data_IF_859063965202
#
_entry.id   IF_859063965202
#
_cell.length_a   1.000
_cell.length_b   1.000
_cell.length_c   1.000
_cell.angle_alpha   90.00
_cell.angle_beta   90.00
_cell.angle_gamma   90.00
#
_symmetry.space_group_name_H-M   'P 1'
#
loop_
_entity.id
_entity.type
_entity.pdbx_description
1 polymer ?
#
# COMPACT_ATOMS: atom_id res chain seq x y z
N UNK A 1 6.44 10.20 7.06
CA UNK A 1 5.54 9.05 7.46
C UNK A 1 5.43 8.30 8.47
N UNK A 2 5.71 8.58 10.02
CA UNK A 2 5.06 8.39 11.29
C UNK A 2 3.70 8.52 10.91
N UNK A 3 3.06 9.98 10.68
CA UNK A 3 2.03 10.27 11.05
C UNK A 3 0.80 9.72 9.87
N UNK A 4 1.75 9.11 8.93
CA UNK A 4 0.65 8.35 8.11
C UNK A 4 0.39 7.07 8.81
N UNK A 5 1.51 6.43 9.42
CA UNK A 5 1.07 5.16 10.25
C UNK A 5 0.06 5.18 11.33
N UNK A 6 0.46 6.38 12.37
CA UNK A 6 -0.60 7.00 13.27
C UNK A 6 -2.42 6.82 12.75
N UNK A 7 -1.95 7.87 11.85
CA UNK A 7 -3.49 7.82 11.35
C UNK A 7 -4.22 7.08 10.72
N UNK A 8 -3.23 5.82 9.75
CA UNK A 8 -4.02 4.71 9.11
C UNK A 8 -4.53 3.61 10.44
N UNK A 9 -3.58 3.70 11.42
CA UNK A 9 -3.92 2.26 12.36
C UNK A 9 -4.19 2.90 13.69
N UNK A 10 -4.36 4.19 14.32
CA UNK A 10 -4.73 4.87 15.27
C UNK A 10 -5.57 5.46 15.42
N UNK A 11 -6.64 5.57 14.00
CA UNK A 11 -7.93 6.65 13.76
C UNK A 11 -8.75 5.27 13.38
N UNK A 12 -9.58 5.13 14.79
CA UNK A 12 -10.57 3.63 15.04
C UNK A 12 -12.07 4.87 14.95
N UNK A 13 -13.34 3.47 14.15
CA UNK A 13 -14.47 3.38 14.27
C UNK A 13 -15.16 3.28 15.66
N UNK A 14 -16.20 3.84 15.96
CA UNK A 14 -16.83 3.16 17.36
C UNK A 14 -16.76 1.70 17.45
N UNK A 15 -16.55 1.00 16.62
CA UNK A 15 -17.09 -0.42 16.88
C UNK A 15 -15.18 -0.87 17.57
N UNK A 16 -13.97 -0.19 17.08
CA UNK A 16 -12.81 -0.54 17.57
C UNK A 16 -11.93 -0.95 16.20
N UNK A 17 -12.85 -0.99 14.85
CA UNK A 17 -12.21 -1.14 13.75
C UNK A 17 -11.25 0.42 13.10
N UNK A 18 -9.93 -0.24 12.54
CA UNK A 18 -9.78 0.58 11.53
C UNK A 18 -10.96 2.04 10.68
N UNK A 19 -10.46 3.39 10.64
CA UNK A 19 -11.32 4.13 10.31
C UNK A 19 -11.42 4.14 8.50
N UNK A 20 -10.01 3.92 8.05
CA UNK A 20 -9.50 3.92 6.45
C UNK A 20 -9.73 2.36 6.01
N UNK A 21 -9.83 2.47 5.19
CA UNK A 21 -10.35 1.32 4.54
C UNK A 21 -9.06 1.20 3.26
N UNK A 22 -8.75 2.76 2.52
CA UNK A 22 -7.87 2.65 1.14
C UNK A 22 -7.09 3.98 1.62
N UNK A 23 -6.01 4.19 1.66
CA UNK A 23 -5.14 5.20 1.78
C UNK A 23 -4.24 4.98 0.37
N UNK A 24 -4.16 6.76 -0.25
CA UNK A 24 -3.66 7.06 -1.23
C UNK A 24 -2.23 7.65 -1.01
N UNK A 25 -1.08 7.86 -1.00
CA UNK A 25 -0.01 8.06 -0.58
C UNK A 25 1.09 8.82 -1.74
N UNK A 26 0.99 9.83 -2.66
CA UNK A 26 1.97 10.06 -3.50
C UNK A 26 2.69 11.34 -2.58
N UNK A 27 4.00 10.32 -2.72
CA UNK A 27 5.78 11.25 -2.35
C UNK A 27 6.06 11.10 -3.25
N UNK A 28 7.20 12.40 -3.68
CA UNK A 28 8.57 12.05 -4.83
C UNK A 28 9.19 10.77 -4.54
N UNK A 29 10.06 10.86 -5.52
CA UNK A 29 11.23 9.96 -5.65
C UNK A 29 12.31 9.74 -4.58
N UNK A 30 12.75 8.81 -4.05
CA UNK A 30 14.14 8.75 -2.83
C UNK A 30 13.63 9.18 -1.33
N UNK A 31 12.09 9.01 -1.13
CA UNK A 31 11.77 9.57 0.14
C UNK A 31 11.24 8.60 1.06
N UNK A 32 11.85 7.33 0.86
CA UNK A 32 11.12 6.17 1.72
C UNK A 32 10.02 5.72 1.25
N UNK A 33 9.60 5.45 0.27
CA UNK A 33 8.62 4.64 -0.10
C UNK A 33 8.51 3.00 -0.03
N UNK A 34 9.22 2.65 -0.06
CA UNK A 34 9.45 1.09 -0.26
C UNK A 34 9.40 0.53 1.10
N UNK A 35 10.30 1.94 2.28
CA UNK A 35 10.26 1.45 3.70
C UNK A 35 8.93 1.44 4.02
N UNK A 36 8.14 2.61 4.07
CA UNK A 36 6.82 2.67 4.45
C UNK A 36 6.19 1.04 4.23
N UNK A 37 6.08 1.09 2.60
CA UNK A 37 5.11 0.47 2.20
C UNK A 37 5.48 -0.90 2.65
N UNK A 38 6.93 -1.72 3.42
CA UNK A 38 6.92 -2.66 3.61
C UNK A 38 6.55 -2.77 5.50
N UNK A 39 6.80 -1.35 6.33
CA UNK A 39 6.40 -1.24 7.30
C UNK A 39 4.79 -1.72 7.43
N UNK A 40 3.97 -1.11 6.46
CA UNK A 40 2.36 -1.41 6.05
C UNK A 40 2.11 -2.20 6.07
N UNK A 41 2.81 -3.27 5.24
CA UNK A 41 2.50 -4.53 4.69
C UNK A 41 2.78 -5.29 6.02
N UNK A 42 3.97 -5.13 7.02
CA UNK A 42 4.19 -5.79 8.13
C UNK A 42 3.21 -5.69 8.99
N UNK A 43 2.64 -4.53 9.39
CA UNK A 43 1.78 -4.26 10.40
C UNK A 43 0.18 -4.79 10.39
N UNK A 44 -0.14 -5.25 8.82
CA UNK A 44 -1.31 -5.64 8.35
C UNK A 44 -1.06 -7.49 8.57
N UNK A 45 0.30 -7.81 8.56
CA UNK A 45 0.33 -9.31 8.59
C UNK A 45 0.90 -9.41 9.85
N UNK A 46 1.03 -8.91 10.99
CA UNK A 46 1.25 -9.20 12.33
C UNK A 46 1.05 -8.18 13.45
N UNK A 47 0.32 -6.89 13.00
CA UNK A 47 -0.75 -5.99 13.81
C UNK A 47 -1.67 -5.65 13.95
N UNK A 48 -2.32 -6.14 12.97
CA UNK A 48 -3.64 -6.28 12.79
C UNK A 48 -4.58 -7.31 14.13
N UNK A 49 -3.83 -8.69 14.19
CA UNK A 49 -4.67 -9.53 15.14
C UNK A 49 -5.61 -10.12 13.95
N UNK A 50 -5.35 -9.86 12.90
CA UNK A 50 -6.44 -11.07 11.71
C UNK A 50 -5.77 -12.55 11.40
N UNK A 51 -6.58 -13.23 11.83
CA UNK A 51 -6.54 -14.84 11.85
C UNK A 51 -6.45 -15.06 10.56
N UNK A 52 -5.74 -15.75 9.99
CA UNK A 52 -5.50 -15.54 8.66
C UNK A 52 -5.33 -14.60 7.38
N UNK A 53 -5.03 -13.57 7.62
CA UNK A 53 -4.84 -12.43 6.87
C UNK A 53 -3.75 -12.59 5.75
N UNK A 54 -4.35 -12.14 4.72
CA UNK A 54 -3.91 -12.45 3.19
C UNK A 54 -3.51 -10.96 2.50
N UNK A 55 -2.14 -10.46 3.20
CA UNK A 55 -2.07 -9.73 2.94
C UNK A 55 -1.15 -9.91 0.99
N UNK A 56 -0.99 -9.08 0.35
CA UNK A 56 -0.35 -8.52 -0.97
C UNK A 56 0.09 -7.40 -1.55
N UNK A 57 1.36 -8.03 -1.90
CA UNK A 57 1.67 -6.97 -2.43
C UNK A 57 2.35 -6.79 -4.20
N UNK A 58 1.65 -5.95 -4.62
CA UNK A 58 1.50 -5.45 -5.96
C UNK A 58 2.10 -4.27 -6.42
N UNK A 59 2.32 -5.37 -7.90
CA UNK A 59 3.28 -3.85 -9.19
C UNK A 59 3.13 -4.10 -9.90
N UNK A 60 3.95 -3.20 -11.29
CA UNK A 60 3.50 -3.85 -12.46
C UNK A 60 3.89 -4.80 -13.41
N UNK A 61 5.38 -4.95 -12.39
CA UNK A 61 6.22 -6.47 -12.79
C UNK A 61 6.16 -7.00 -11.05
N UNK A 62 6.74 -8.33 -11.09
CA UNK A 62 7.22 -9.09 -9.89
C UNK A 62 8.72 -8.53 -9.29
N UNK A 63 9.38 -7.94 -10.54
CA UNK A 63 10.37 -7.71 -9.92
C UNK A 63 10.58 -6.25 -9.06
N UNK A 64 10.09 -5.23 -9.75
CA UNK A 64 8.98 -4.27 -8.64
C UNK A 64 8.65 -4.60 -7.60
N UNK A 65 7.54 -5.33 -7.61
CA UNK A 65 7.02 -5.88 -6.13
C UNK A 65 7.81 -6.46 -5.43
N UNK A 66 8.80 -7.14 -5.77
CA UNK A 66 10.01 -7.96 -4.78
C UNK A 66 10.58 -6.85 -3.89
N UNK A 67 10.61 -5.53 -4.76
CA UNK A 67 11.65 -4.41 -3.95
C UNK A 67 11.10 -4.23 -2.73
N UNK A 68 9.22 -4.19 -2.03
CA UNK A 68 8.54 -4.21 -0.94
C UNK A 68 9.43 -5.10 -0.12
N UNK A 69 9.06 -6.31 -0.49
CA UNK A 69 9.59 -7.32 0.09
C UNK A 69 10.68 -7.89 0.88
N UNK A 70 11.49 -7.52 -0.49
CA UNK A 70 13.00 -7.66 0.21
C UNK A 70 12.96 -6.79 1.68
N UNK A 71 12.41 -5.19 1.08
CA UNK A 71 12.74 -4.46 2.27
C UNK A 71 11.98 -4.92 3.64
N UNK A 72 11.01 -5.78 3.80
CA UNK A 72 10.01 -6.14 4.58
C UNK A 72 10.92 -7.13 5.29
N UNK A 73 11.44 -8.49 4.05
CA UNK A 73 12.04 -9.53 4.84
C UNK A 73 13.45 -9.09 5.99
N UNK A 74 14.55 -8.14 5.21
CA UNK A 74 15.41 -7.32 6.00
C UNK A 74 14.82 -6.75 7.21
N UNK A 75 13.73 -5.96 7.33
CA UNK A 75 13.36 -5.76 8.36
C UNK A 75 12.43 -6.80 9.75
N UNK A 76 12.04 -7.65 9.36
CA UNK A 76 12.00 -9.01 10.03
C UNK A 76 13.60 -9.64 10.16
N UNK A 77 14.38 -9.96 9.43
CA UNK A 77 15.62 -10.59 10.05
C UNK A 77 16.33 -9.56 10.78
N UNK A 78 16.45 -8.32 10.82
CA UNK A 78 16.80 -6.88 11.80
C UNK A 78 16.09 -7.30 13.63
N UNK A 79 15.12 -7.61 13.03
CA UNK A 79 14.30 -7.73 14.14
C UNK A 79 13.82 -9.16 15.28
N UNK A 80 14.40 -9.40 16.36
CA UNK A 80 14.36 -10.73 17.54
C UNK A 80 13.14 -11.28 17.15
N UNK A 81 12.01 -10.11 17.29
CA UNK A 81 10.91 -10.67 17.86
C UNK A 81 9.87 -10.56 16.94
N UNK A 82 9.93 -10.30 15.86
CA UNK A 82 9.49 -10.84 14.10
C UNK A 82 10.20 -12.03 13.28
N UNK A 83 11.36 -12.01 13.65
CA UNK A 83 12.06 -13.68 13.06
C UNK A 83 11.95 -14.92 13.86
N UNK A 84 11.60 -14.57 15.27
CA UNK A 84 10.97 -15.73 15.80
C UNK A 84 9.41 -16.30 15.19
N UNK A 85 9.08 -15.45 14.99
CA UNK A 85 7.46 -15.73 14.68
C UNK A 85 7.16 -16.19 12.86
N UNK A 86 7.89 -15.00 12.22
CA UNK A 86 7.71 -14.70 10.92
C UNK A 86 8.87 -16.10 10.03
N UNK A 87 8.43 -16.85 8.96
CA UNK A 87 9.01 -17.60 8.34
C UNK A 87 9.03 -16.52 6.97
N UNK A 88 10.23 -16.63 6.32
CA UNK A 88 10.67 -15.72 4.93
C UNK A 88 10.90 -17.33 4.24
N UNK A 89 10.07 -16.73 3.13
CA UNK A 89 10.50 -17.69 1.74
C UNK A 89 10.87 -16.87 0.30
N UNK A 90 12.29 -16.73 0.59
CA UNK A 90 12.69 -16.37 -0.45
C UNK A 90 12.38 -16.35 -1.83
N UNK A 91 12.17 -17.47 -2.04
CA UNK A 91 12.12 -17.89 -3.83
C UNK A 91 10.38 -17.67 -4.02
N UNK A 92 9.79 -17.76 -3.14
CA UNK A 92 8.35 -17.45 -3.26
C UNK A 92 8.15 -16.06 -3.13
N UNK A 93 8.60 -15.25 -2.78
CA UNK A 93 8.52 -13.87 -2.07
C UNK A 93 7.60 -13.91 -1.09
N UNK A 94 7.56 -14.66 0.00
CA UNK A 94 6.25 -14.80 0.41
C UNK A 94 6.85 -14.83 2.51
N UNK A 95 6.12 -14.14 3.19
CA UNK A 95 6.28 -14.17 4.35
C UNK A 95 5.00 -14.39 5.11
N UNK A 96 5.38 -15.73 6.55
CA UNK A 96 4.34 -16.38 6.88
C UNK A 96 4.58 -15.94 8.58
N UNK A 97 3.10 -15.49 9.18
CA UNK A 97 3.53 -15.25 10.39
C UNK A 97 2.44 -16.17 11.27
N UNK A 98 3.47 -16.75 11.61
CA UNK A 98 3.07 -18.15 12.15
C UNK A 98 1.65 -18.41 13.36
N UNK A 99 1.91 -17.60 14.25
CA UNK A 99 0.98 -17.07 15.12
C UNK A 99 -1.08 -17.29 14.80
N UNK A 100 -0.72 -16.59 13.67
CA UNK A 100 -2.16 -16.41 13.19
C UNK A 100 -2.18 -16.89 11.92
N UNK A 101 -1.32 -17.90 11.29
CA UNK A 101 -1.03 -18.29 10.49
C UNK A 101 -1.40 -17.33 8.73
N UNK A 102 -1.42 -16.03 9.00
CA UNK A 102 -1.17 -14.85 8.25
C UNK A 102 -0.33 -14.92 7.54
N UNK A 103 -0.32 -14.90 5.87
CA UNK A 103 0.62 -14.54 4.76
C UNK A 103 0.75 -12.88 4.09
N UNK A 104 2.29 -13.03 3.60
CA UNK A 104 2.35 -11.63 2.74
C UNK A 104 3.07 -12.49 1.08
N UNK A 105 2.48 -12.08 0.32
CA UNK A 105 2.63 -12.51 -0.90
C UNK A 105 2.63 -11.47 -1.56
N UNK A 106 3.72 -11.71 -2.52
CA UNK A 106 3.98 -10.74 -4.15
C UNK A 106 3.53 -11.40 -5.22
N UNK A 107 2.26 -10.50 -5.75
CA UNK A 107 1.76 -10.65 -6.86
C UNK A 107 1.72 -9.29 -8.25
N UNK A 108 1.60 -10.15 -9.64
CA UNK A 108 2.26 -9.17 -10.44
C UNK A 108 1.05 -9.21 -11.29
N UNK A 109 0.88 -8.26 -12.05
CA UNK A 109 -0.10 -7.66 -13.54
C UNK A 109 -0.67 -9.35 -13.89
N UNK A 110 0.47 -10.00 -14.31
CA UNK A 110 -0.08 -11.56 -14.70
C UNK A 110 -1.12 -12.52 -14.31
N UNK A 111 -1.04 -12.06 -12.85
CA UNK A 111 -1.83 -13.07 -11.93
C UNK A 111 -3.15 -12.36 -11.81
N UNK A 112 -3.61 -11.66 -13.13
CA UNK A 112 -5.09 -10.78 -12.73
C UNK A 112 -6.41 -11.36 -13.50
N UNK A 113 -6.29 -13.16 -13.55
CA UNK A 113 -6.93 -13.99 -13.85
C UNK A 113 -7.21 -14.82 -12.43
N UNK A 114 -6.62 -14.79 -11.52
CA UNK A 114 -7.10 -15.51 -10.35
C UNK A 114 -8.11 -14.92 -9.34
N UNK A 115 -9.19 -15.59 -9.29
CA UNK A 115 -10.77 -15.26 -8.69
C UNK A 115 -10.51 -16.02 -7.56
N UNK A 116 -10.90 -15.47 -6.25
CA UNK A 116 -11.31 -15.98 -4.85
C UNK A 116 -9.74 -15.73 -4.09
N UNK A 117 -9.65 -14.23 -4.01
CA UNK A 117 -8.44 -13.94 -2.74
C UNK A 117 -9.42 -13.15 -1.36
N UNK A 118 -8.81 -13.57 -0.41
CA UNK A 118 -9.60 -13.35 0.90
C UNK A 118 -8.97 -12.04 1.01
N UNK A 119 -8.74 -10.86 0.50
CA UNK A 119 -8.21 -9.93 0.73
C UNK A 119 -7.91 -9.21 2.20
N UNK A 120 -6.60 -9.06 3.11
CA UNK A 120 -7.12 -8.11 4.20
C UNK A 120 -6.22 -6.88 4.00
N UNK A 121 -5.12 -7.09 2.91
CA UNK A 121 -4.23 -6.12 2.99
C UNK A 121 -3.92 -5.96 1.37
N UNK A 122 -3.45 -5.21 0.85
CA UNK A 122 -2.88 -4.40 -0.57
C UNK A 122 -1.95 -3.49 -0.47
N UNK A 123 -0.64 -3.89 -0.63
CA UNK A 123 0.18 -2.65 -0.65
C UNK A 123 0.43 -2.61 -2.47
N UNK A 124 0.10 -1.93 -2.80
CA UNK A 124 0.20 -1.14 -4.68
C UNK A 124 1.45 -0.41 -4.01
N UNK A 125 2.81 -1.03 -5.00
CA UNK A 125 3.72 0.43 -4.90
C UNK A 125 3.72 0.76 -6.24
N UNK A 126 4.42 1.99 -6.48
CA UNK A 126 4.39 2.88 -8.04
C UNK A 126 3.21 2.45 -8.96
N UNK A 127 1.68 2.82 -8.24
CA UNK A 127 0.53 2.32 -8.95
C UNK A 127 0.49 3.06 -10.53
N UNK A 128 1.16 4.24 -10.58
CA UNK A 128 1.49 4.51 -11.76
C UNK A 128 1.67 3.91 -13.00
N UNK A 129 2.43 3.10 -12.62
CA UNK A 129 3.36 2.14 -13.32
C UNK A 129 2.02 0.59 -13.92
N UNK A 130 1.16 0.87 -13.32
CA UNK A 130 0.02 -0.40 -13.85
C UNK A 130 -0.11 -0.52 -15.05
N UNK A 131 0.01 -1.32 -16.07
CA UNK A 131 -0.53 -1.38 -17.11
C UNK A 131 -1.88 -1.36 -17.58
N UNK A 132 -2.85 -1.74 -16.95
CA UNK A 132 -3.93 -1.34 -16.65
C UNK A 132 -4.63 -1.64 -15.48
N UNK A 133 -6.11 -1.59 -15.79
CA UNK A 133 -6.89 -2.03 -13.99
C UNK A 133 -7.36 -3.09 -13.77
N UNK A 134 -6.50 -3.82 -14.11
CA UNK A 134 -7.67 -5.46 -13.96
C UNK A 134 -6.84 -5.86 -12.49
N UNK A 135 -5.76 -5.58 -12.07
CA UNK A 135 -5.41 -6.32 -11.07
C UNK A 135 -5.42 -5.06 -10.17
N UNK A 136 -5.97 -4.32 -9.82
CA UNK A 136 -6.74 -3.79 -9.34
C UNK A 136 -7.62 -3.68 -8.72
N UNK A 137 -9.12 -3.74 -9.86
CA UNK A 137 -9.98 -4.06 -9.60
C UNK A 137 -10.35 -5.66 -9.00
N UNK A 138 -9.32 -6.77 -9.21
CA UNK A 138 -9.41 -7.69 -8.67
C UNK A 138 -9.36 -8.05 -7.18
N UNK A 139 -7.63 -7.15 -6.90
CA UNK A 139 -7.78 -6.91 -5.26
C UNK A 139 -8.25 -6.49 -4.65
N UNK A 140 -9.33 -4.75 -4.86
CA UNK A 140 -10.04 -3.98 -4.70
C UNK A 140 -11.53 -4.55 -4.42
N UNK A 141 -12.04 -5.25 -5.19
CA UNK A 141 -13.27 -5.75 -5.70
C UNK A 141 -13.65 -6.81 -4.81
N UNK A 142 -13.07 -8.33 -4.69
CA UNK A 142 -13.24 -9.47 -3.57
C UNK A 142 -12.84 -9.59 -2.92
N UNK A 143 -12.85 -8.64 -2.13
CA UNK A 143 -12.72 -8.51 -0.64
C UNK A 143 -13.43 -8.13 0.46
N UNK A 144 -14.23 -7.28 -0.35
CA UNK A 144 -15.28 -6.15 0.31
C UNK A 144 -15.97 -6.34 1.69
N UNK A 145 -16.68 -7.61 1.38
CA UNK A 145 -17.89 -8.38 2.72
C UNK A 145 -17.22 -9.28 3.41
N UNK A 146 -15.85 -9.54 3.45
CA UNK A 146 -15.15 -11.41 3.94
C UNK A 146 -14.31 -10.77 5.71
N UNK A 147 -14.04 -9.13 5.39
CA UNK A 147 -12.86 -9.06 6.43
C UNK A 147 -13.56 -7.46 7.15
N UNK A 148 -12.93 -7.77 8.27
CA UNK A 148 -14.03 -6.29 9.10
C UNK A 148 -13.36 -5.04 8.98
N UNK A 149 -11.75 -5.22 8.74
CA UNK A 149 -10.84 -3.71 8.31
C UNK A 149 -9.85 -4.14 7.46
N UNK A 150 -10.09 -4.27 6.09
CA UNK A 150 -9.41 -4.67 4.76
C UNK A 150 -8.66 -2.93 4.45
N UNK A 151 -7.50 -2.84 4.42
CA UNK A 151 -6.34 -1.72 3.46
C UNK A 151 -6.11 -2.02 2.41
N UNK A 152 -6.58 -1.42 1.55
CA UNK A 152 -5.76 -0.72 0.09
C UNK A 152 -5.02 0.84 0.07
N UNK A 153 -3.35 0.16 0.53
CA UNK A 153 -2.40 0.76 0.77
C UNK A 153 -1.74 0.93 -0.88
N UNK A 154 -1.89 2.62 -1.51
CA UNK A 154 -1.99 2.77 -2.73
C UNK A 154 -0.79 3.68 -2.36
N UNK A 155 0.68 3.52 -2.95
CA UNK A 155 1.81 4.20 -2.87
C UNK A 155 1.95 4.48 -4.31
N UNK A 156 2.25 5.49 -4.44
CA UNK A 156 3.33 6.07 -5.83
C UNK A 156 3.71 7.30 -5.75
N UNK A 157 4.53 7.88 -7.06
CA UNK A 157 4.89 9.05 -7.41
C UNK A 157 3.86 9.72 -7.98
N UNK A 158 3.72 10.90 -8.32
CA UNK A 158 2.80 11.47 -9.27
C UNK A 158 2.97 10.74 -10.75
N UNK A 159 2.10 10.55 -11.60
CA UNK A 159 2.15 9.83 -12.66
C UNK A 159 1.62 10.91 -13.74
N UNK A 160 1.69 10.25 -15.33
CA UNK A 160 1.68 12.02 -16.37
C UNK A 160 0.64 10.87 -17.15
N UNK A 161 0.32 10.25 -16.97
CA UNK A 161 -0.78 9.05 -18.05
C UNK A 161 -2.46 10.00 -17.39
N UNK A 162 -3.10 10.42 -18.11
CA UNK A 162 -4.52 10.89 -17.64
C UNK A 162 -5.39 9.85 -17.58
N UNK A 163 -5.36 8.59 -18.21
CA UNK A 163 -6.23 7.32 -18.57
C UNK A 163 -5.77 6.41 -17.54
N UNK A 164 -4.88 6.73 -16.76
CA UNK A 164 -4.53 5.22 -15.42
C UNK A 164 -5.41 5.48 -14.54
N UNK A 165 -5.07 4.33 -13.89
CA UNK A 165 -5.95 3.92 -12.42
C UNK A 165 -5.87 4.75 -11.53
N UNK A 166 -4.16 5.36 -11.53
CA UNK A 166 -3.80 5.94 -10.67
C UNK A 166 -3.98 7.95 -10.96
N UNK A 167 -4.36 8.03 -11.95
CA UNK A 167 -4.80 9.60 -12.26
C UNK A 167 -6.28 9.72 -11.61
N UNK A 168 -7.41 8.70 -11.59
CA UNK A 168 -8.61 8.54 -11.50
C UNK A 168 -8.28 8.42 -9.75
N UNK A 169 -7.92 7.61 -9.15
CA UNK A 169 -7.83 7.57 -7.67
C UNK A 169 -6.96 9.08 -7.19
N UNK A 170 -5.91 9.86 -7.71
CA UNK A 170 -5.50 11.10 -7.75
C UNK A 170 -6.09 12.25 -7.73
N UNK A 171 -7.36 12.12 -9.15
CA UNK A 171 -8.67 13.01 -8.54
C UNK A 171 -9.00 13.00 -7.60
N UNK A 172 -9.98 11.83 -7.07
CA UNK A 172 -10.52 11.44 -6.19
C UNK A 172 -9.70 11.99 -5.06
N UNK A 173 -8.25 11.79 -4.88
CA UNK A 173 -8.10 12.10 -3.40
C UNK A 173 -7.76 13.79 -3.30
N UNK A 174 -7.49 14.57 -4.57
CA UNK A 174 -7.87 15.79 -4.61
C UNK A 174 -8.88 16.33 -4.41
N UNK A 175 -10.00 15.97 -4.76
CA UNK A 175 -11.29 16.36 -4.75
C UNK A 175 -11.63 16.34 -3.03
N UNK A 176 -11.22 14.88 -2.28
CA UNK A 176 -11.53 14.76 -1.15
C UNK A 176 -10.73 15.97 -0.05
N UNK A 177 -9.23 16.01 -0.39
CA UNK A 177 -8.05 17.24 0.46
C UNK A 177 -8.89 18.90 -0.22
N UNK A 178 -9.29 19.18 -1.09
CA UNK A 178 -10.36 19.82 -1.62
C UNK A 178 -11.42 20.31 -1.39
N UNK A 179 -12.52 19.62 -0.17
CA UNK A 179 -13.35 19.35 0.29
C UNK A 179 -14.39 19.35 -0.88
N UNK A 180 -14.63 19.12 -2.08
CA UNK A 180 -15.42 18.87 -3.07
C UNK A 180 -16.16 17.65 -3.03
N UNK A 181 -15.16 16.63 -2.00
CA UNK A 181 -15.93 15.24 -2.13
C UNK A 181 -15.63 14.92 -0.45
N UNK A 182 -16.80 14.02 -0.22
CA UNK A 182 -16.33 13.57 1.31
C UNK A 182 -16.49 12.42 1.40
N UNK A 183 -15.36 11.24 1.97
CA UNK A 183 -15.12 9.69 1.92
C UNK A 183 -14.79 9.65 2.81
N UNK A 184 -15.14 9.27 4.28
CA UNK A 184 -14.67 8.93 5.54
C UNK A 184 -13.57 7.55 5.66
N UNK A 185 -13.57 6.70 4.68
CA UNK A 185 -13.29 5.92 4.53
C UNK A 185 -11.66 5.76 3.50
N UNK A 186 -11.54 7.03 3.40
CA UNK A 186 -10.69 7.47 2.45
C UNK A 186 -9.25 8.01 2.98
N UNK A 187 -8.30 7.92 2.98
CA UNK A 187 -7.14 8.74 3.24
C UNK A 187 -5.97 9.24 2.36
N UNK A 188 -6.20 10.69 1.89
CA UNK A 188 -4.97 10.66 1.11
C UNK A 188 -4.30 11.70 1.07
N UNK A 189 -3.14 11.32 0.90
CA UNK A 189 -1.47 11.80 1.26
C UNK A 189 -1.43 12.49 -0.30
N UNK A 190 -0.92 14.21 -0.47
CA UNK A 190 0.13 14.66 -1.45
C UNK A 190 0.95 15.26 -1.56
N UNK A 191 1.91 14.72 -1.67
CA UNK A 191 3.07 15.64 -1.22
C UNK A 191 3.79 16.07 -2.50
N UNK A 192 3.72 17.11 -3.43
CA UNK A 192 3.83 17.92 -4.28
C UNK A 192 5.13 18.19 -4.16
N UNK A 193 5.93 18.40 -5.06
CA UNK A 193 7.31 19.18 -5.25
C UNK A 193 6.92 20.65 -4.75
N UNK A 194 7.40 21.14 -3.66
CA UNK A 194 7.54 23.13 -3.31
C UNK A 194 7.54 23.48 -4.82
N UNK A 195 6.64 24.59 -5.03
CA UNK A 195 6.57 25.16 -6.39
C UNK A 195 7.68 26.13 -6.12
N UNK A 196 8.46 26.78 -4.92
CA UNK A 196 9.94 27.23 -4.44
C UNK A 196 10.90 26.23 -5.20
N UNK A 197 11.09 25.36 -5.59
CA UNK A 197 11.95 24.60 -6.03
C UNK A 197 11.95 24.52 -7.26
N UNK A 198 10.71 25.19 -8.44
CA UNK A 198 10.44 25.16 -9.87
C UNK A 198 10.74 26.68 -10.49
N UNK A 199 11.12 27.43 -9.21
CA UNK A 199 11.59 28.83 -9.96
C UNK A 199 13.22 28.81 -10.03
N UNK A 200 13.40 29.69 -11.65
CA UNK A 200 14.97 29.10 -11.74
C UNK A 200 15.79 30.01 -11.19
N UNK A 201 16.70 29.22 -10.30
CA UNK A 201 17.57 30.09 -9.72
C UNK A 201 17.83 31.47 -10.40
N UNK A 202 18.60 32.29 -9.66
CA UNK A 202 19.42 34.08 -10.17
C UNK A 202 20.19 33.37 -11.07
N UNK A 203 20.97 32.18 -10.75
CA UNK A 203 22.10 32.13 -11.36
C UNK A 203 21.62 31.48 -13.31
N UNK A 204 20.20 31.06 -13.31
CA UNK A 204 20.04 30.61 -14.29
C UNK A 204 19.30 31.66 -15.30
N UNK A 205 19.42 33.09 -14.87
CA UNK A 205 19.24 33.93 -15.64
C UNK A 205 20.23 34.93 -15.81
#
# INVERSE_FOLDING_TARGET
QEQIIRDLFGVLKPNGYRQFNTAYIEIPKKQGKSELAAAVALLLLCGDGEERAEVYGCAADRQQASIVFNVAADMVRMCPALSKRVKILDSQKRLIYQPTGSIYQVLSADVGNKHGFNTHGVVFDELHTQPNRKLFDVMTKGSGDARMQPLYFLITTAGNDTKSICYEIHQKAKDIIEGRKIDHTFYPVIYGACLLYTSPSPRDM
#
